data_IF_170889496834
#
_entry.id   IF_170889496834
#
_cell.length_a   1.000
_cell.length_b   1.000
_cell.length_c   1.000
_cell.angle_alpha   90.00
_cell.angle_beta   90.00
_cell.angle_gamma   90.00
#
_symmetry.space_group_name_H-M   'P 1'
#
loop_
_entity.id
_entity.type
_entity.pdbx_description
1 polymer ?
#
# COMPACT_ATOMS: atom_id res chain seq x y z
N UNK A 1 12.67 18.72 7.37
CA UNK A 1 12.74 17.39 8.30
C UNK A 1 12.14 16.11 6.80
N UNK A 2 12.96 15.21 7.17
CA UNK A 2 13.08 13.85 6.26
C UNK A 2 12.64 12.64 7.37
N UNK A 3 11.42 12.01 7.17
CA UNK A 3 10.92 10.68 7.78
C UNK A 3 11.74 9.52 6.56
N UNK A 4 12.55 8.53 7.34
CA UNK A 4 12.75 7.51 6.64
C UNK A 4 12.04 6.17 6.88
N UNK A 5 11.68 5.84 5.68
CA UNK A 5 11.14 4.14 5.75
C UNK A 5 11.31 3.46 4.90
N UNK A 6 10.68 2.08 5.39
CA UNK A 6 11.29 1.19 4.59
C UNK A 6 11.46 1.24 2.92
N UNK A 7 9.67 1.34 2.82
CA UNK A 7 9.55 2.16 1.11
C UNK A 7 9.01 3.39 1.12
N UNK A 8 9.33 3.91 0.20
CA UNK A 8 8.49 5.36 -0.25
C UNK A 8 7.60 5.44 -0.66
N UNK A 9 6.46 6.26 0.44
CA UNK A 9 4.84 5.72 -0.62
C UNK A 9 4.99 6.38 -2.02
N UNK A 10 3.94 5.81 -2.82
CA UNK A 10 3.51 6.36 -3.92
C UNK A 10 2.68 5.50 -5.12
N UNK A 11 2.14 6.69 -5.54
CA UNK A 11 0.66 6.52 -6.27
C UNK A 11 0.90 5.28 -7.14
N UNK A 12 0.56 4.47 -6.66
CA UNK A 12 0.74 2.78 -7.37
C UNK A 12 0.36 1.41 -6.39
N UNK A 13 0.01 0.48 -6.88
CA UNK A 13 -0.31 -0.79 -6.39
C UNK A 13 0.66 -1.25 -6.11
N UNK A 14 0.05 -1.85 -4.82
CA UNK A 14 1.73 -2.54 -4.01
C UNK A 14 1.94 -3.74 -4.67
N UNK A 15 2.96 -4.16 -4.23
CA UNK A 15 4.01 -5.35 -4.52
C UNK A 15 3.65 -6.68 -3.87
N UNK A 16 3.61 -7.76 -4.01
CA UNK A 16 3.72 -8.57 -3.02
C UNK A 16 5.21 -8.67 -1.95
N UNK A 17 6.02 -7.73 -2.35
CA UNK A 17 7.41 -7.75 -2.02
C UNK A 17 7.44 -6.56 -1.18
N UNK A 18 6.37 -5.93 -0.99
CA UNK A 18 6.08 -4.92 0.18
C UNK A 18 4.95 -5.54 1.58
N UNK A 19 3.98 -6.24 0.35
CA UNK A 19 2.62 -6.73 1.85
C UNK A 19 2.99 -7.66 1.52
N UNK A 20 2.84 -8.81 2.22
CA UNK A 20 2.79 -10.40 2.26
C UNK A 20 1.42 -11.19 3.11
N UNK A 21 1.10 -9.71 3.59
CA UNK A 21 0.29 -10.45 4.81
C UNK A 21 -0.62 -9.80 5.57
N UNK A 22 -1.68 -9.82 6.11
CA UNK A 22 -2.80 -8.56 6.86
C UNK A 22 -2.35 -7.99 7.69
N UNK A 23 -0.72 -9.30 8.44
CA UNK A 23 -0.04 -7.95 9.53
C UNK A 23 0.49 -7.15 8.95
N UNK A 24 1.27 -7.55 7.63
CA UNK A 24 2.03 -6.11 6.83
C UNK A 24 1.17 -5.29 6.56
N UNK A 25 0.71 -5.38 6.39
CA UNK A 25 -0.84 -3.91 5.90
C UNK A 25 -1.23 -3.32 7.16
N UNK A 26 -1.22 -4.11 8.42
CA UNK A 26 -1.60 -2.75 9.23
C UNK A 26 -0.62 -2.25 10.06
N UNK A 27 0.77 -3.08 9.94
CA UNK A 27 2.23 -2.37 10.20
C UNK A 27 2.42 -1.71 9.03
N UNK A 28 2.21 -1.65 8.01
CA UNK A 28 2.44 -0.25 6.83
C UNK A 28 1.70 0.90 7.11
N UNK A 29 0.24 0.84 7.75
CA UNK A 29 -0.68 1.67 7.98
C UNK A 29 -0.52 2.59 8.86
N UNK A 30 0.36 1.76 10.22
CA UNK A 30 0.61 2.44 11.23
C UNK A 30 1.60 3.02 11.49
N UNK A 31 2.84 2.73 10.51
CA UNK A 31 4.02 3.09 10.60
C UNK A 31 3.79 4.36 9.19
N UNK A 32 2.89 4.73 8.57
CA UNK A 32 2.35 6.00 7.90
C UNK A 32 1.57 6.99 8.72
N UNK A 33 0.32 6.06 9.44
CA UNK A 33 0.15 7.23 10.22
C UNK A 33 1.14 8.08 11.23
N UNK A 34 2.08 7.41 11.65
CA UNK A 34 2.78 7.29 12.49
C UNK A 34 4.38 8.43 11.90
N UNK A 35 4.51 8.46 10.68
CA UNK A 35 5.11 9.12 9.80
C UNK A 35 4.44 10.83 9.52
N UNK A 36 2.92 10.35 9.08
CA UNK A 36 2.49 11.66 9.11
C UNK A 36 2.48 12.76 10.24
N UNK A 37 1.96 12.20 11.46
CA UNK A 37 2.29 12.30 12.91
C UNK A 37 3.90 13.18 13.04
N UNK A 38 4.83 13.04 12.37
CA UNK A 38 5.79 12.95 12.85
C UNK A 38 6.33 14.92 12.53
N UNK A 39 5.31 15.22 11.56
CA UNK A 39 5.55 16.89 11.02
C UNK A 39 6.75 16.88 9.79
N UNK A 40 7.12 15.98 9.43
CA UNK A 40 8.13 16.17 8.41
C UNK A 40 7.55 15.97 7.18
N UNK A 41 8.57 16.64 6.67
CA UNK A 41 7.77 17.03 4.85
C UNK A 41 7.97 16.14 4.11
N UNK A 42 9.26 15.53 4.24
CA UNK A 42 9.96 14.78 3.41
C UNK A 42 9.95 12.82 3.93
N UNK A 43 9.46 12.17 2.99
CA UNK A 43 9.88 10.92 3.37
C UNK A 43 10.39 9.80 2.36
N UNK A 44 11.33 9.51 2.53
CA UNK A 44 12.42 8.47 2.01
C UNK A 44 12.21 7.69 2.65
N UNK A 45 12.49 6.14 1.28
CA UNK A 45 12.34 4.90 1.36
C UNK A 45 14.05 4.52 1.54
N UNK A 46 13.82 3.15 1.81
CA UNK A 46 15.07 1.91 1.64
C UNK A 46 15.95 2.49 0.58
N UNK A 47 15.26 2.51 -0.72
CA UNK A 47 15.43 2.55 -2.16
C UNK A 47 15.39 4.10 -2.71
N UNK A 48 16.10 4.92 -1.68
CA UNK A 48 16.56 5.98 -2.58
C UNK A 48 15.31 6.97 -3.11
N UNK A 49 14.04 7.02 -2.97
CA UNK A 49 13.22 7.43 -3.57
C UNK A 49 12.55 8.43 -2.57
N UNK A 50 11.59 9.24 -2.49
CA UNK A 50 11.58 10.15 -2.01
C UNK A 50 9.94 10.64 -2.39
N UNK A 51 8.86 11.61 -0.95
CA UNK A 51 7.92 11.48 -1.43
C UNK A 51 7.15 12.49 -0.30
N UNK A 52 6.43 13.54 -0.88
CA UNK A 52 5.54 14.07 -0.27
C UNK A 52 4.93 13.41 1.07
N UNK A 53 4.39 14.81 1.71
CA UNK A 53 2.80 14.30 2.60
C UNK A 53 1.60 13.53 1.55
N UNK A 54 0.89 14.40 1.00
CA UNK A 54 0.11 13.43 0.08
C UNK A 54 -0.15 12.41 -0.67
N UNK A 55 1.38 11.79 -1.01
CA UNK A 55 1.63 10.52 -1.13
C UNK A 55 1.43 9.40 -0.06
N UNK A 56 1.88 9.97 1.26
CA UNK A 56 1.95 8.91 2.16
C UNK A 56 0.31 9.04 2.63
N UNK A 57 -0.42 9.98 2.31
CA UNK A 57 -2.21 10.00 2.54
C UNK A 57 -2.88 9.49 1.75
N UNK A 58 -1.68 8.93 0.70
CA UNK A 58 -2.50 8.27 -0.61
C UNK A 58 -1.99 6.72 -0.21
N UNK A 59 -0.97 6.48 0.59
CA UNK A 59 -0.70 4.95 1.32
C UNK A 59 -1.94 4.79 2.10
N UNK A 60 -2.06 5.45 2.98
CA UNK A 60 -2.87 5.03 3.97
C UNK A 60 -4.35 4.53 3.06
N UNK A 61 -5.07 5.42 2.36
CA UNK A 61 -6.09 5.40 1.72
C UNK A 61 -6.11 3.75 1.09
N UNK A 62 -5.21 3.85 0.38
CA UNK A 62 -5.02 2.42 -0.46
C UNK A 62 -5.08 1.68 0.43
N UNK A 63 -4.48 1.52 1.64
CA UNK A 63 -4.02 0.42 2.19
C UNK A 63 -5.35 -0.39 2.75
N UNK A 64 -6.06 0.74 3.62
CA UNK A 64 -7.45 0.71 4.24
C UNK A 64 -8.19 0.07 3.24
N UNK A 65 -8.40 0.70 2.06
CA UNK A 65 -8.95 0.18 1.00
C UNK A 65 -8.74 -1.66 0.99
N UNK A 66 -7.50 -2.42 0.44
CA UNK A 66 -7.23 -3.01 0.24
C UNK A 66 -8.03 -4.00 1.41
N UNK A 67 -7.90 -3.36 2.83
CA UNK A 67 -7.91 -4.29 3.75
C UNK A 67 -9.41 -4.66 3.38
N UNK A 68 -10.43 -3.53 3.17
CA UNK A 68 -11.62 -4.20 3.62
C UNK A 68 -11.83 -4.85 2.26
N UNK A 69 -11.54 -4.85 0.70
CA UNK A 69 -11.83 -5.35 0.21
C UNK A 69 -11.14 -6.91 -0.10
N UNK A 70 -10.06 -7.36 1.08
CA UNK A 70 -10.23 -8.39 1.31
C UNK A 70 -11.20 -9.06 2.18
N UNK A 71 -11.35 -7.93 3.33
CA UNK A 71 -13.20 -8.67 3.63
C UNK A 71 -14.02 -8.88 2.95
N UNK A 72 -14.56 -8.21 1.84
CA UNK A 72 -15.23 -8.23 0.89
C UNK A 72 -15.39 -9.48 -0.16
N UNK A 73 -14.55 -9.98 -0.36
CA UNK A 73 -13.95 -11.04 -1.30
C UNK A 73 -13.46 -12.10 -1.16
N UNK A 74 -13.85 -12.85 -1.51
CA UNK A 74 -13.50 -14.42 -0.83
C UNK A 74 -12.63 -15.21 -1.49
N UNK A 75 -12.32 -15.04 -2.59
CA UNK A 75 -11.48 -15.57 -4.08
C UNK A 75 -10.18 -14.30 -4.25
N UNK A 76 -8.88 -14.69 -4.76
CA UNK A 76 -8.11 -14.03 -5.43
C UNK A 76 -8.35 -13.32 -6.55
N UNK A 77 -9.15 -13.70 -7.07
CA UNK A 77 -9.89 -12.96 -8.80
C UNK A 77 -11.09 -12.10 -7.78
N UNK A 78 -11.77 -12.43 -7.34
CA UNK A 78 -12.74 -11.18 -7.16
C UNK A 78 -11.48 -9.78 -6.52
N UNK A 79 -11.09 -10.64 -5.46
CA UNK A 79 -10.03 -9.07 -5.08
C UNK A 79 -9.59 -8.50 -5.90
N UNK A 80 -8.57 -8.56 -6.89
CA UNK A 80 -8.15 -8.40 -8.09
C UNK A 80 -8.88 -7.90 -8.87
N UNK A 81 -10.37 -7.87 -9.35
CA UNK A 81 -11.00 -7.42 -9.67
C UNK A 81 -12.09 -6.20 -9.13
N UNK A 82 -11.98 -6.28 -8.02
CA UNK A 82 -12.46 -5.45 -7.08
C UNK A 82 -11.67 -4.24 -6.63
N UNK A 83 -10.41 -4.41 -6.93
CA UNK A 83 -9.53 -3.00 -6.47
C UNK A 83 -9.27 -2.93 -7.39
N UNK A 84 -9.07 -3.20 -8.79
CA UNK A 84 -8.60 -2.83 -10.26
C UNK A 84 -10.08 -1.75 -10.34
N UNK A 85 -11.02 -2.00 -9.80
CA UNK A 85 -12.39 -0.78 -10.24
C UNK A 85 -12.54 0.07 -9.08
N UNK A 86 -11.48 0.32 -8.16
CA UNK A 86 -11.72 1.05 -7.23
C UNK A 86 -10.26 2.34 -7.63
N UNK A 87 -9.16 1.23 -8.18
CA UNK A 87 -8.30 2.11 -8.33
C UNK A 87 -8.14 2.26 -9.88
N UNK A 88 -9.06 2.51 -11.03
CA UNK A 88 -8.70 2.40 -12.59
C UNK A 88 -7.43 3.12 -13.14
N UNK A 89 -6.80 2.76 -13.52
CA UNK A 89 -5.40 2.79 -14.70
C UNK A 89 -4.58 3.44 -13.53
N UNK A 90 -4.17 2.90 -12.19
CA UNK A 90 -3.06 3.02 -11.24
C UNK A 90 -2.25 2.00 -11.52
N UNK A 91 -0.62 2.44 -11.62
CA UNK A 91 0.49 1.97 -11.93
C UNK A 91 0.39 0.66 -10.97
N UNK A 92 1.09 -0.75 -11.76
CA UNK A 92 1.70 -1.79 -10.85
C UNK A 92 0.53 -2.65 -10.76
N UNK A 93 -0.61 -2.43 -11.66
CA UNK A 93 -1.34 -3.67 -11.50
C UNK A 93 -1.30 -5.32 -12.10
N UNK A 94 -0.47 -5.62 -12.79
CA UNK A 94 0.77 -6.43 -13.59
C UNK A 94 1.14 -7.35 -12.12
N UNK A 95 1.43 -6.73 -11.07
CA UNK A 95 1.66 -7.68 -9.43
C UNK A 95 0.91 -8.11 -8.75
N UNK A 96 -0.49 -7.53 -9.26
CA UNK A 96 -1.49 -7.76 -8.57
C UNK A 96 -1.92 -9.61 -8.17
N UNK A 97 -1.71 -10.13 -9.46
CA UNK A 97 -1.72 -11.50 -9.43
C UNK A 97 -0.80 -12.20 -8.34
N UNK A 98 0.15 -11.98 -7.54
CA UNK A 98 1.59 -12.61 -7.09
C UNK A 98 0.93 -11.80 -5.88
N UNK A 99 0.48 -10.72 -5.65
CA UNK A 99 -0.03 -10.06 -4.21
C UNK A 99 -0.96 -10.86 -3.59
N UNK A 100 -2.14 -11.02 -4.71
CA UNK A 100 -3.41 -12.07 -4.32
C UNK A 100 -3.18 -13.14 -3.77
N UNK A 101 -2.10 -13.71 -4.15
CA UNK A 101 -1.75 -15.08 -4.45
C UNK A 101 -0.84 -15.36 -2.88
N UNK A 102 -0.29 -14.47 -2.39
CA UNK A 102 0.28 -14.12 -0.94
C UNK A 102 -0.62 -13.97 0.24
N UNK A 103 -1.55 -13.32 -0.07
CA UNK A 103 -2.70 -12.85 0.70
C UNK A 103 -3.87 -13.90 1.02
N UNK A 104 -3.89 -14.54 -0.05
CA UNK A 104 -5.19 -15.88 -0.42
C UNK A 104 -4.70 -17.40 -0.16
N UNK A 105 -3.37 -17.18 0.71
CA UNK A 105 -3.12 -18.27 1.02
C UNK A 105 -4.01 -19.26 1.87
#
# INVERSE_FOLDING_TARGET
>A
KVYYTHWAPAKSHVSHLQISSLAAIDAEIAEAEKALKSGCEYFVGGHGKVAKKDMVEFKISYLKTMKHTIAANKTADLFIIALKKAYPNLPGETGLTDLAKVLYK
#
